data_IF_960930239074
#
_entry.id   IF_960930239074
#
_cell.length_a   1.000
_cell.length_b   1.000
_cell.length_c   1.000
_cell.angle_alpha   90.00
_cell.angle_beta   90.00
_cell.angle_gamma   90.00
#
_symmetry.space_group_name_H-M   'P 1'
#
loop_
_entity.id
_entity.type
_entity.pdbx_description
1 polymer ?
#
# COMPACT_ATOMS: atom_id res chain seq x y z
N UNK A 1 26.42 -7.40 6.92
CA UNK A 1 25.72 -6.30 5.50
C UNK A 1 24.64 -5.41 5.67
N UNK A 2 24.05 -4.40 6.02
CA UNK A 2 23.25 -3.66 5.91
C UNK A 2 22.43 -3.27 4.71
N UNK A 3 21.50 -3.04 4.17
CA UNK A 3 21.08 -2.35 3.21
C UNK A 3 20.92 -1.12 2.99
N UNK A 4 21.53 -0.48 2.48
CA UNK A 4 21.17 1.02 2.04
C UNK A 4 19.94 1.37 1.32
N UNK A 5 19.56 2.94 1.94
CA UNK A 5 18.26 3.03 1.46
C UNK A 5 17.90 3.28 -0.03
N UNK A 6 18.80 3.17 -0.66
CA UNK A 6 18.78 3.45 -2.08
C UNK A 6 18.25 1.76 -2.46
N UNK A 7 19.25 0.65 -1.78
CA UNK A 7 18.96 -0.49 -2.19
C UNK A 7 17.41 -0.92 -2.04
N UNK A 8 16.96 -0.44 -0.83
CA UNK A 8 15.52 -0.54 0.11
C UNK A 8 14.93 -0.10 -1.46
N UNK A 9 14.88 1.27 -1.82
CA UNK A 9 14.06 2.25 -2.46
C UNK A 9 13.69 1.00 -3.98
N UNK A 10 15.44 0.27 -4.65
CA UNK A 10 15.29 -0.22 -5.54
C UNK A 10 14.30 -1.61 -5.82
N UNK A 11 14.53 -1.98 -4.18
CA UNK A 11 13.39 -3.47 -4.42
C UNK A 11 12.08 -2.87 -3.84
N UNK A 12 11.84 -1.62 -3.73
CA UNK A 12 10.48 -0.94 -3.54
C UNK A 12 9.75 -0.82 -4.79
N UNK A 13 10.95 -0.02 -5.61
CA UNK A 13 10.45 -0.09 -7.19
C UNK A 13 10.42 -0.97 -8.13
N UNK A 14 11.22 -2.18 -7.80
CA UNK A 14 10.99 -3.81 -8.44
C UNK A 14 9.63 -4.75 -8.40
N UNK A 15 8.73 -4.27 -6.96
CA UNK A 15 8.03 -4.88 -6.74
C UNK A 15 6.75 -3.65 -7.43
N UNK A 16 6.84 -2.89 -7.07
CA UNK A 16 5.78 -1.40 -7.53
C UNK A 16 5.50 -2.11 -9.03
N UNK A 17 6.27 -2.43 -9.77
CA UNK A 17 6.14 -2.33 -11.52
C UNK A 17 5.53 -3.74 -11.51
N UNK A 18 6.49 -4.92 -10.67
CA UNK A 18 4.97 -6.36 -10.48
C UNK A 18 4.00 -6.12 -10.20
N UNK A 19 3.58 -5.44 -9.61
CA UNK A 19 2.25 -5.29 -8.77
C UNK A 19 1.32 -4.52 -10.07
N UNK A 20 2.04 -3.58 -10.82
CA UNK A 20 1.31 -2.48 -11.66
C UNK A 20 1.30 -3.38 -13.27
N UNK A 21 2.14 -4.64 -13.13
CA UNK A 21 2.08 -5.68 -14.14
C UNK A 21 0.93 -7.26 -14.14
N UNK A 22 0.97 -7.27 -12.96
CA UNK A 22 0.27 -8.11 -11.79
C UNK A 22 -1.63 -7.76 -11.91
N UNK A 23 -1.20 -6.76 -12.19
CA UNK A 23 -3.20 -6.10 -11.96
C UNK A 23 -4.06 -6.89 -13.45
N UNK A 24 -3.24 -7.26 -14.44
CA UNK A 24 -3.84 -7.89 -15.57
C UNK A 24 -3.96 -8.97 -15.75
N UNK A 25 -3.03 -9.98 -14.39
CA UNK A 25 -2.95 -11.34 -14.42
C UNK A 25 -4.11 -11.77 -13.90
N UNK A 26 -4.48 -13.05 -14.57
CA UNK A 26 -6.15 -14.27 -14.65
C UNK A 26 -5.73 -14.83 -12.99
N UNK A 27 -4.05 -14.60 -12.14
CA UNK A 27 -3.80 -14.95 -11.19
C UNK A 27 -4.00 -14.18 -9.95
N UNK A 28 -5.20 -14.07 -9.70
CA UNK A 28 -5.02 -13.27 -8.17
C UNK A 28 -3.88 -13.42 -7.13
N UNK A 29 -3.10 -14.76 -7.00
CA UNK A 29 -2.38 -14.83 -6.54
C UNK A 29 -0.99 -13.90 -6.20
N UNK A 30 -0.87 -13.20 -8.05
CA UNK A 30 0.73 -12.80 -8.16
C UNK A 30 -0.40 -11.48 -7.30
N UNK A 31 -1.29 -10.64 -7.54
CA UNK A 31 -1.76 -9.12 -7.00
C UNK A 31 -1.20 -9.29 -6.09
N UNK A 32 -1.86 -10.47 -4.62
CA UNK A 32 -1.87 -10.34 -3.73
C UNK A 32 -0.24 -10.64 -2.99
N UNK A 33 0.73 -11.39 -3.59
CA UNK A 33 2.19 -11.10 -3.31
C UNK A 33 2.92 -9.98 -3.64
N UNK A 34 2.71 -9.77 -5.10
CA UNK A 34 3.23 -8.35 -5.53
C UNK A 34 3.33 -7.34 -4.71
N UNK A 35 1.88 -7.32 -4.12
CA UNK A 35 1.33 -5.86 -3.33
C UNK A 35 2.06 -6.21 -2.03
N UNK A 36 2.05 -7.45 -1.38
CA UNK A 36 2.35 -7.38 -0.23
C UNK A 36 3.77 -7.35 0.06
N UNK A 37 4.94 -7.73 -1.09
CA UNK A 37 6.08 -7.33 -0.76
C UNK A 37 6.07 -6.00 -1.08
N UNK A 38 5.52 -5.50 -1.49
CA UNK A 38 5.48 -3.88 -1.69
C UNK A 38 5.37 -3.12 -0.65
N UNK A 39 4.16 -3.42 -0.42
CA UNK A 39 3.94 -2.80 1.28
C UNK A 39 5.16 -3.46 2.40
N UNK A 40 5.86 -4.17 2.13
CA UNK A 40 6.73 -4.47 3.08
C UNK A 40 8.01 -3.47 3.11
N UNK A 41 8.27 -3.39 1.23
CA UNK A 41 9.61 -2.27 1.01
C UNK A 41 8.89 -0.98 1.93
N UNK A 42 7.86 -0.26 1.78
CA UNK A 42 7.43 0.80 1.86
C UNK A 42 7.96 1.33 3.75
N UNK A 43 7.36 -0.11 4.30
CA UNK A 43 7.34 -0.12 5.67
C UNK A 43 9.12 -0.32 6.06
N UNK A 44 9.79 -1.14 5.46
CA UNK A 44 11.39 -1.39 5.73
C UNK A 44 11.96 0.43 5.41
N UNK A 45 11.38 0.71 4.10
CA UNK A 45 12.53 2.09 3.91
C UNK A 45 11.74 3.27 4.97
N UNK A 46 10.51 3.32 4.93
CA UNK A 46 10.27 3.90 6.78
C UNK A 46 10.85 3.72 7.68
N UNK A 47 11.34 2.30 7.95
CA UNK A 47 12.00 2.29 9.33
C UNK A 47 13.77 2.85 9.15
N UNK A 48 14.16 2.45 8.11
CA UNK A 48 15.75 2.98 7.55
C UNK A 48 15.59 4.72 7.26
N UNK A 49 15.16 5.09 6.84
CA UNK A 49 14.51 6.64 6.72
C UNK A 49 14.68 7.58 8.45
N UNK A 50 14.04 7.02 9.35
CA UNK A 50 13.63 7.25 10.31
C UNK A 50 14.70 7.36 11.31
N UNK A 51 15.37 6.44 10.78
CA UNK A 51 17.03 5.62 12.13
C UNK A 51 18.05 6.64 10.91
N UNK A 52 18.22 6.76 9.75
CA UNK A 52 19.15 7.84 9.05
C UNK A 52 19.09 9.16 9.54
N UNK A 53 17.63 10.21 9.42
CA UNK A 53 17.23 11.22 9.70
C UNK A 53 17.42 11.63 11.29
N UNK A 54 17.60 10.50 12.43
CA UNK A 54 17.25 10.47 13.17
C UNK A 54 15.58 11.45 14.19
N UNK A 55 14.38 10.92 12.76
CA UNK A 55 12.97 11.63 12.84
C UNK A 55 12.12 10.83 12.50
N UNK A 56 11.57 10.02 13.57
CA UNK A 56 10.22 9.40 13.46
C UNK A 56 9.18 9.78 12.48
N UNK A 57 9.08 10.94 12.35
CA UNK A 57 8.17 11.78 11.76
C UNK A 57 8.31 12.62 10.04
N UNK A 58 9.99 12.01 9.30
CA UNK A 58 10.68 12.67 8.88
C UNK A 58 9.22 13.17 7.44
N UNK A 59 8.47 12.41 6.81
CA UNK A 59 7.63 12.34 6.71
C UNK A 59 6.73 13.44 6.55
N UNK A 60 6.83 14.17 7.93
CA UNK A 60 5.67 15.43 8.12
C UNK A 60 5.94 16.72 7.30
N UNK A 61 7.36 16.89 6.85
CA UNK A 61 7.92 17.91 5.92
C UNK A 61 7.43 18.03 4.45
N UNK A 62 6.40 16.49 4.05
CA UNK A 62 6.11 16.26 2.89
C UNK A 62 4.70 16.50 3.01
N UNK A 63 3.80 17.33 4.08
CA UNK A 63 2.41 17.81 4.00
C UNK A 63 1.63 16.32 3.89
N UNK A 64 0.76 16.54 3.08
CA UNK A 64 -0.13 15.75 2.95
C UNK A 64 -0.06 14.54 2.40
N UNK A 65 0.74 14.33 1.48
CA UNK A 65 1.77 13.01 0.91
C UNK A 65 2.29 12.39 2.04
N UNK A 66 2.70 12.67 3.01
CA UNK A 66 3.85 11.70 3.83
C UNK A 66 2.36 10.93 4.93
N UNK A 67 1.14 11.87 4.65
CA UNK A 67 0.21 10.78 5.60
C UNK A 67 0.44 9.36 4.58
N UNK A 68 0.35 8.77 3.86
CA UNK A 68 0.15 7.75 3.05
C UNK A 68 1.29 6.82 3.87
N UNK A 69 2.13 7.11 4.10
CA UNK A 69 3.21 6.28 4.79
C UNK A 69 3.09 5.74 6.14
N UNK A 70 2.00 6.99 7.06
CA UNK A 70 1.52 5.84 7.76
C UNK A 70 0.12 5.08 7.55
N UNK A 71 -0.60 5.70 6.42
CA UNK A 71 -1.79 4.93 5.97
C UNK A 71 -1.29 3.36 5.64
N UNK A 72 -0.38 3.71 4.89
CA UNK A 72 0.11 2.38 4.13
C UNK A 72 0.58 1.42 5.50
N UNK A 73 1.32 1.78 6.11
CA UNK A 73 1.91 1.06 7.49
C UNK A 73 0.76 0.63 8.00
N UNK A 74 0.00 1.14 8.65
CA UNK A 74 -1.63 0.35 8.98
C UNK A 74 -2.20 -0.50 8.00
N UNK A 75 -2.03 -0.55 7.06
CA UNK A 75 -2.54 -1.60 5.72
C UNK A 75 -1.58 -2.58 6.18
N UNK A 76 -0.13 -2.68 5.99
CA UNK A 76 0.70 -3.66 5.94
C UNK A 76 0.79 -4.36 7.46
N UNK A 77 0.16 -3.41 8.73
CA UNK A 77 0.39 -4.24 10.03
C UNK A 77 -1.09 -5.42 9.70
N UNK A 78 -1.39 -4.71 9.26
CA UNK A 78 -3.14 -5.32 9.24
C UNK A 78 -3.14 -6.80 8.39
N UNK A 79 -2.35 -6.68 6.86
CA UNK A 79 -1.78 -7.18 6.38
C UNK A 79 -0.81 -8.52 6.59
N UNK A 80 -0.37 -8.74 7.64
CA UNK A 80 0.66 -9.73 7.91
C UNK A 80 0.05 -10.63 8.38
N UNK A 81 -0.94 -10.76 9.57
CA UNK A 81 -1.84 -11.13 10.04
C UNK A 81 -2.74 -11.95 9.22
N UNK A 82 -3.68 -10.92 8.34
CA UNK A 82 -5.05 -11.29 7.26
C UNK A 82 -5.00 -10.70 5.82
N UNK A 83 -3.67 -11.17 5.32
CA UNK A 83 -3.39 -10.72 4.18
C UNK A 83 -4.56 -10.70 2.81
N UNK A 84 -5.10 -11.82 2.98
CA UNK A 84 -5.81 -11.74 1.81
C UNK A 84 -7.55 -10.82 2.23
N UNK A 85 -7.61 -10.10 3.58
CA UNK A 85 -9.00 -9.51 3.63
C UNK A 85 -8.31 -7.99 3.42
N UNK A 86 -7.60 -7.96 2.90
CA UNK A 86 -7.35 -5.66 2.69
C UNK A 86 -7.85 -5.19 1.37
N UNK A 87 -7.60 -6.21 0.40
CA UNK A 87 -7.68 -6.15 -1.09
C UNK A 87 -8.81 -6.67 -1.60
N UNK A 88 -9.98 -5.96 -2.70
CA UNK A 88 -10.64 -6.47 -3.21
C UNK A 88 -10.66 -6.05 -5.03
N UNK A 89 -10.71 -7.22 -5.43
CA UNK A 89 -11.17 -6.83 -7.01
C UNK A 89 -12.30 -6.30 -7.36
N UNK A 90 -12.56 -4.92 -7.58
CA UNK A 90 -13.70 -4.07 -8.19
C UNK A 90 -13.85 -4.76 -9.48
N UNK A 91 -14.60 -6.07 -9.92
CA UNK A 91 -15.26 -5.53 -11.40
C UNK A 91 -16.76 -5.19 -11.31
N UNK A 92 -16.65 -3.67 -11.95
CA UNK A 92 -17.53 -3.49 -12.65
C UNK A 92 -18.43 -4.17 -13.31
N UNK A 93 -19.27 -5.14 -12.84
CA UNK A 93 -20.63 -5.95 -13.55
C UNK A 93 -21.44 -4.75 -14.59
N UNK A 94 -21.46 -3.94 -14.15
CA UNK A 94 -22.00 -2.69 -14.48
C UNK A 94 -22.62 -1.99 -15.88
N UNK A 95 -21.35 -2.15 -16.97
CA UNK A 95 -21.57 -1.42 -17.88
C UNK A 95 -21.70 -2.27 -19.11
N UNK A 96 -22.69 -1.42 -20.19
CA UNK A 96 -23.39 -2.00 -20.98
C UNK A 96 -22.27 -2.61 -22.24
N UNK A 97 -22.16 -3.79 -22.63
CA UNK A 97 -21.86 -4.58 -23.74
C UNK A 97 -21.44 -4.11 -25.05
N UNK A 98 -20.50 -2.88 -24.72
CA UNK A 98 -20.32 -1.60 -26.04
C UNK A 98 -18.64 -1.26 -25.93
N UNK A 99 -17.95 -2.11 -24.93
CA UNK A 99 -16.70 -1.71 -24.76
C UNK A 99 -16.25 -2.97 -24.31
N UNK A 100 -15.03 -3.00 -24.80
CA UNK A 100 -14.18 -4.84 -24.78
C UNK A 100 -13.22 -4.52 -23.23
N UNK A 101 -13.41 -3.04 -22.87
CA UNK A 101 -12.57 -3.43 -21.65
C UNK A 101 -13.34 -3.90 -20.02
N UNK A 102 -13.42 -4.54 -19.55
CA UNK A 102 -13.52 -4.99 -18.25
C UNK A 102 -12.41 -4.28 -16.73
N UNK A 103 -12.62 -2.72 -17.07
CA UNK A 103 -12.09 -2.40 -15.79
C UNK A 103 -12.21 -2.82 -14.67
N UNK A 104 -11.22 -4.16 -14.25
CA UNK A 104 -11.47 -4.74 -13.10
C UNK A 104 -10.03 -3.79 -12.02
N UNK A 105 -10.89 -3.23 -11.10
CA UNK A 105 -9.46 -2.75 -10.48
C UNK A 105 -9.28 -2.82 -9.27
N UNK A 106 -7.94 -2.98 -8.53
CA UNK A 106 -8.03 -3.40 -7.03
C UNK A 106 -7.70 -2.27 -6.48
N UNK A 107 -8.83 -2.43 -5.21
CA UNK A 107 -9.15 -1.33 -4.65
C UNK A 107 -8.78 -1.69 -2.76
N UNK A 108 -8.53 -0.81 -1.97
CA UNK A 108 -8.65 -1.28 -0.78
C UNK A 108 -9.83 -1.31 0.39
N UNK A 109 -9.72 -2.67 0.71
CA UNK A 109 -11.34 -2.77 1.45
C UNK A 109 -12.02 -1.62 2.79
N UNK A 110 -12.79 -1.57 2.77
CA UNK A 110 -13.40 -0.28 3.75
C UNK A 110 -12.93 -1.30 5.41
N UNK A 111 -12.74 -0.29 6.09
CA UNK A 111 -12.30 -0.87 7.40
C UNK A 111 -13.00 -1.60 7.93
N UNK A 112 -14.62 -1.78 7.63
CA UNK A 112 -15.90 -2.98 8.63
C UNK A 112 -15.46 -4.31 8.12
N UNK A 113 -14.73 -3.98 6.83
CA UNK A 113 -14.49 -5.44 6.12
C UNK A 113 -13.29 -6.15 6.55
N UNK A 114 -12.65 -5.59 7.56
CA UNK A 114 -11.30 -5.84 7.85
C UNK A 114 -11.10 -6.39 9.32
N UNK A 115 -10.93 -7.67 9.57
CA UNK A 115 -11.32 -8.06 10.76
C UNK A 115 -10.32 -7.42 11.90
N UNK A 116 -10.93 -7.02 13.25
CA UNK A 116 -10.28 -6.99 14.71
C UNK A 116 -8.77 -7.58 14.86
N UNK A 117 -7.24 -7.24 14.51
CA UNK A 117 -6.42 -7.90 15.22
C UNK A 117 -6.77 -8.08 17.25
N UNK A 118 -7.58 -9.19 17.47
CA UNK A 118 -7.46 -9.28 18.87
C UNK A 118 -6.08 -9.11 19.50
N UNK A 119 -6.31 -7.90 20.83
CA UNK A 119 -5.07 -7.60 21.42
C UNK A 119 -3.94 -6.68 21.32
N UNK A 120 -4.07 -6.06 19.84
CA UNK A 120 -3.40 -5.37 19.48
C UNK A 120 -4.70 -3.70 19.54
N UNK A 121 -3.86 -2.66 20.23
CA UNK A 121 -4.39 -1.37 20.22
C UNK A 121 -3.62 -0.66 19.45
N UNK A 122 -4.37 -0.75 18.02
CA UNK A 122 -4.20 0.31 16.83
C UNK A 122 -3.93 1.81 17.22
N UNK A 123 -3.03 2.58 16.79
CA UNK A 123 -3.13 4.09 16.73
C UNK A 123 -4.85 4.41 16.20
N UNK A 124 -5.60 5.31 16.71
CA UNK A 124 -7.00 5.66 16.08
C UNK A 124 -6.52 6.64 14.97
N UNK A 125 -5.04 7.04 15.36
CA UNK A 125 -4.80 8.21 13.98
C UNK A 125 -4.59 7.23 12.78
N UNK A 126 -3.63 6.36 12.76
CA UNK A 126 -3.38 5.56 11.57
C UNK A 126 -4.61 4.95 11.05
N UNK A 127 -5.83 4.39 12.12
CA UNK A 127 -6.80 4.19 11.51
C UNK A 127 -7.36 5.27 10.42
N UNK A 128 -7.74 6.47 11.06
CA UNK A 128 -8.51 7.50 10.32
C UNK A 128 -7.31 7.74 8.94
N UNK A 129 -5.88 7.96 9.02
CA UNK A 129 -5.72 8.08 7.68
C UNK A 129 -5.75 7.12 6.87
N UNK A 130 -6.05 5.71 7.04
CA UNK A 130 -6.56 4.66 6.49
C UNK A 130 -7.48 4.92 5.77
N UNK A 131 -8.76 5.19 6.27
CA UNK A 131 -10.02 5.51 5.74
C UNK A 131 -10.43 6.86 5.30
N UNK A 132 -9.40 7.65 5.56
CA UNK A 132 -9.06 8.83 4.60
C UNK A 132 -8.55 8.85 3.00
N UNK A 133 -7.87 7.88 3.43
CA UNK A 133 -6.68 7.95 2.41
C UNK A 133 -6.48 7.03 1.22
N UNK A 134 -7.18 5.64 1.98
CA UNK A 134 -6.92 4.15 1.37
C UNK A 134 -8.20 3.53 0.84
N UNK A 135 -9.11 3.70 2.48
CA UNK A 135 -10.30 2.60 1.86
C UNK A 135 -11.56 2.80 0.26
N UNK A 136 -11.14 1.82 -0.03
CA UNK A 136 -12.65 2.24 -0.96
C UNK A 136 -11.61 2.97 -2.35
N UNK A 137 -10.49 3.00 -2.18
CA UNK A 137 -9.64 3.68 -3.39
C UNK A 137 -9.10 2.39 -4.46
N UNK A 138 -8.55 2.65 -5.44
CA UNK A 138 -7.75 2.14 -6.34
C UNK A 138 -6.15 2.03 -5.75
N UNK A 139 -5.94 0.68 -5.39
CA UNK A 139 -4.21 0.35 -4.81
C UNK A 139 -3.24 1.20 -5.34
N UNK A 140 -3.55 1.35 -6.60
CA UNK A 140 -2.53 2.00 -7.53
C UNK A 140 -2.43 3.53 -7.17
N UNK A 141 -3.37 4.42 -6.73
CA UNK A 141 -3.34 5.61 -6.23
C UNK A 141 -2.58 5.64 -5.31
N UNK A 142 -2.72 5.27 -4.30
CA UNK A 142 -1.35 4.95 -3.41
C UNK A 142 -0.06 4.66 -3.39
N UNK A 143 0.09 4.43 -4.28
CA UNK A 143 1.76 3.37 -5.01
C UNK A 143 2.37 4.42 -5.44
N UNK A 144 1.27 4.93 -6.68
CA UNK A 144 1.93 6.37 -6.96
C UNK A 144 2.50 7.40 -6.08
N UNK A 145 1.93 8.17 -5.06
CA UNK A 145 2.30 9.04 -4.45
C UNK A 145 3.24 8.47 -3.69
N UNK A 146 3.64 7.18 -2.92
CA UNK A 146 4.49 7.07 -2.52
C UNK A 146 6.31 6.38 -3.44
N UNK A 147 6.01 6.42 -4.82
CA UNK A 147 7.16 6.24 -5.49
C UNK A 147 7.45 7.39 -5.53
N UNK A 148 6.58 8.67 -6.01
CA UNK A 148 6.83 9.91 -5.89
C UNK A 148 7.98 10.56 -5.20
N UNK A 149 7.09 10.33 -3.40
CA UNK A 149 7.88 10.14 -2.01
C UNK A 149 9.14 9.74 -2.36
N UNK A 150 9.52 8.08 -2.57
CA UNK A 150 10.95 7.92 -2.83
C UNK A 150 11.80 8.62 -3.46
N UNK A 151 11.33 8.80 -4.99
CA UNK A 151 12.24 9.57 -5.79
C UNK A 151 12.57 10.81 -5.14
N UNK A 152 12.49 11.27 -4.30
CA UNK A 152 12.53 12.95 -3.54
C UNK A 152 13.54 12.56 -2.24
N UNK A 153 13.41 10.97 -2.00
CA UNK A 153 13.94 11.11 -0.60
C UNK A 153 15.46 10.96 -0.24
#
# INVERSE_FOLDING_TARGET
MSLTSKELINGFKKSYYRTKDAKNSEEILEVYYSLFETLNWVVAIDYKLCAEKNDNKWFSKLGSDGDYINALRFARNRTYHQWFTIFKLDRNDTFPAIFPMLLSTWKWCPLSDIPSERGQKEDPNDEKLYVKLLANRPVKDALVIIDKIFSIT
#
